data_IF_131428055590
#
_entry.id   IF_131428055590
#
_cell.length_a   1.000
_cell.length_b   1.000
_cell.length_c   1.000
_cell.angle_alpha   90.00
_cell.angle_beta   90.00
_cell.angle_gamma   90.00
#
_symmetry.space_group_name_H-M   'P 1'
#
loop_
_entity.id
_entity.type
_entity.pdbx_description
1 polymer ?
#
# COMPACT_ATOMS: atom_id res chain seq x y z
N UNK A 1 -20.03 14.90 -4.57
CA UNK A 1 -20.65 14.82 -3.74
C UNK A 1 -22.12 15.11 -3.92
N UNK A 2 -23.58 14.09 -3.45
CA UNK A 2 -25.08 14.01 -4.42
C UNK A 2 -25.58 15.18 -3.09
N UNK A 3 -26.24 16.10 -3.95
CA UNK A 3 -27.41 17.30 -3.06
C UNK A 3 -28.48 16.51 -3.46
N UNK A 4 -29.32 16.92 -2.38
CA UNK A 4 -31.00 17.04 -2.50
C UNK A 4 -31.43 17.36 -3.72
N UNK A 5 -30.65 18.47 -4.48
CA UNK A 5 -31.26 18.83 -5.24
C UNK A 5 -30.82 18.13 -7.11
N UNK A 6 -30.01 17.79 -7.12
CA UNK A 6 -29.98 16.54 -8.12
C UNK A 6 -30.33 15.19 -7.74
N UNK A 7 -31.78 14.98 -6.89
CA UNK A 7 -32.38 13.80 -7.22
C UNK A 7 -33.83 14.18 -7.46
N UNK A 8 -33.77 15.76 -8.09
CA UNK A 8 -34.88 16.39 -8.20
C UNK A 8 -35.44 15.43 -9.65
N UNK A 9 -34.95 15.04 -10.31
CA UNK A 9 -35.52 14.19 -11.24
C UNK A 9 -36.14 12.78 -11.45
N UNK A 10 -35.69 12.12 -9.82
CA UNK A 10 -35.61 10.98 -9.45
C UNK A 10 -36.86 11.48 -8.62
N UNK A 11 -37.87 12.03 -8.17
CA UNK A 11 -38.63 12.55 -7.47
C UNK A 11 -40.06 12.37 -8.15
N UNK A 12 -40.16 12.22 -9.50
CA UNK A 12 -41.01 12.42 -10.52
C UNK A 12 -41.15 11.23 -11.03
N UNK A 13 -40.08 10.39 -11.31
CA UNK A 13 -39.98 9.00 -12.00
C UNK A 13 -40.26 7.56 -10.57
N UNK A 14 -40.01 8.24 -9.63
CA UNK A 14 -40.15 6.98 -8.37
C UNK A 14 -40.06 8.37 -7.02
N UNK A 15 -40.97 7.93 -6.78
CA UNK A 15 -41.06 9.02 -5.61
C UNK A 15 -40.59 7.98 -4.00
N UNK A 16 -41.06 7.31 -3.83
CA UNK A 16 -39.95 6.09 -3.18
C UNK A 16 -38.87 6.01 -2.83
N UNK A 17 -38.15 6.37 -4.16
CA UNK A 17 -36.70 6.41 -4.45
C UNK A 17 -36.05 7.38 -3.86
N UNK A 18 -37.15 8.68 -4.44
CA UNK A 18 -36.05 9.83 -3.75
C UNK A 18 -36.31 9.98 -2.53
N UNK A 19 -36.92 9.70 -1.60
CA UNK A 19 -37.61 9.81 -0.08
C UNK A 19 -36.26 8.87 0.48
N UNK A 20 -35.94 7.57 0.09
CA UNK A 20 -35.20 7.09 0.43
C UNK A 20 -34.12 7.57 0.15
N UNK A 21 -33.43 7.97 -1.06
CA UNK A 21 -32.14 8.77 -0.86
C UNK A 21 -32.01 9.97 -0.16
N UNK A 22 -32.87 10.78 -0.26
CA UNK A 22 -32.99 11.80 0.43
C UNK A 22 -32.53 11.92 2.11
N UNK A 23 -33.26 10.89 2.31
CA UNK A 23 -32.96 9.97 3.90
C UNK A 23 -31.28 9.96 4.33
N UNK A 24 -30.77 8.82 3.28
CA UNK A 24 -29.45 8.32 2.87
C UNK A 24 -28.13 9.74 3.01
N UNK A 25 -28.90 11.28 1.82
CA UNK A 25 -27.97 11.87 1.76
C UNK A 25 -28.21 12.67 3.48
N UNK A 26 -29.42 13.45 3.93
CA UNK A 26 -29.36 13.50 5.21
C UNK A 26 -28.96 13.31 6.23
N UNK A 27 -28.81 11.95 6.09
CA UNK A 27 -28.15 11.07 7.70
C UNK A 27 -26.42 11.20 7.67
N UNK A 28 -25.78 11.27 5.84
CA UNK A 28 -24.60 11.40 5.82
C UNK A 28 -24.30 12.54 6.00
N UNK A 29 -25.14 13.60 5.67
CA UNK A 29 -24.65 14.98 6.10
C UNK A 29 -24.63 15.40 7.70
N UNK A 30 -25.83 15.08 8.12
CA UNK A 30 -25.86 14.86 9.40
C UNK A 30 -24.66 14.24 10.39
N UNK A 31 -24.37 12.97 10.21
CA UNK A 31 -23.14 12.53 10.31
C UNK A 31 -21.67 13.33 10.54
N UNK A 32 -21.39 13.63 8.68
CA UNK A 32 -20.30 14.33 8.90
C UNK A 32 -20.24 16.22 9.49
N UNK A 33 -21.46 16.57 9.77
CA UNK A 33 -21.43 18.03 10.55
C UNK A 33 -21.02 17.62 12.10
N UNK A 34 -21.74 16.52 12.83
CA UNK A 34 -21.61 15.67 14.06
C UNK A 34 -19.64 15.45 14.30
N UNK A 35 -19.24 14.89 12.88
CA UNK A 35 -18.09 14.62 13.33
C UNK A 35 -16.61 16.17 13.04
N UNK A 36 -17.42 17.20 12.96
CA UNK A 36 -17.21 18.77 12.29
C UNK A 36 -16.69 18.66 11.45
N UNK A 37 -16.87 17.87 10.24
CA UNK A 37 -16.48 17.72 9.19
C UNK A 37 -17.25 18.45 8.09
N UNK A 38 -17.15 19.75 7.50
CA UNK A 38 -18.05 20.12 6.18
C UNK A 38 -17.89 18.82 5.05
N UNK A 39 -19.19 18.27 4.78
CA UNK A 39 -19.21 17.65 2.96
C UNK A 39 -18.74 17.87 2.19
N UNK A 40 -18.80 19.54 2.05
CA UNK A 40 -18.79 20.25 0.94
C UNK A 40 -17.04 21.10 1.00
N UNK A 41 -16.15 20.67 1.83
CA UNK A 41 -14.59 21.26 2.28
C UNK A 41 -14.14 19.43 2.34
N UNK A 42 -13.34 19.32 1.28
CA UNK A 42 -11.87 17.93 1.63
C UNK A 42 -11.69 18.42 2.65
N UNK A 43 -11.34 16.87 3.35
CA UNK A 43 -10.43 17.22 4.66
C UNK A 43 -9.48 17.55 4.68
N UNK A 44 -8.16 18.74 5.05
CA UNK A 44 -7.27 18.97 4.99
C UNK A 44 -6.07 17.75 4.25
N UNK A 45 -5.19 17.75 3.51
CA UNK A 45 -4.03 17.09 3.41
C UNK A 45 -3.35 16.79 5.11
N UNK A 46 -2.88 15.36 5.02
CA UNK A 46 -1.96 15.67 6.16
C UNK A 46 -0.63 16.57 5.91
N UNK A 47 0.57 16.28 6.44
CA UNK A 47 1.91 16.61 6.42
C UNK A 47 2.38 15.79 5.65
N UNK A 48 3.63 16.24 4.88
CA UNK A 48 4.54 15.18 4.09
C UNK A 48 5.07 14.05 5.03
N UNK A 49 4.84 12.86 4.65
CA UNK A 49 5.86 11.83 5.51
C UNK A 49 7.13 12.38 5.56
N UNK A 50 7.79 11.86 6.92
CA UNK A 50 8.86 12.50 7.37
C UNK A 50 10.19 11.87 6.43
N UNK A 51 10.21 10.77 6.03
CA UNK A 51 11.04 9.83 5.27
C UNK A 51 10.56 8.87 4.52
N UNK A 52 11.41 8.64 3.34
CA UNK A 52 11.27 7.36 2.63
C UNK A 52 12.57 6.71 2.72
N UNK A 53 12.85 5.78 3.14
CA UNK A 53 13.59 4.45 2.52
C UNK A 53 13.57 3.44 2.25
N UNK A 54 14.57 3.69 1.33
CA UNK A 54 14.88 2.34 0.09
C UNK A 54 15.36 1.55 0.16
N UNK A 55 16.17 0.01 0.43
CA UNK A 55 16.99 -0.94 0.24
C UNK A 55 16.36 -1.75 -1.18
N UNK A 56 17.67 -2.23 -1.21
CA UNK A 56 17.47 -3.00 -3.10
C UNK A 56 18.48 -4.36 -2.69
N UNK A 57 18.23 -5.42 -2.69
CA UNK A 57 19.07 -6.38 -2.81
C UNK A 57 18.38 -7.92 -4.23
N UNK A 58 19.61 -8.29 -4.66
CA UNK A 58 19.02 -9.77 -5.21
C UNK A 58 16.99 -9.54 -6.07
N UNK A 59 17.23 -8.55 -6.57
CA UNK A 59 15.87 -8.28 -7.52
C UNK A 59 14.61 -7.71 -6.07
N UNK A 60 15.13 -7.75 -4.97
CA UNK A 60 14.16 -7.18 -3.92
C UNK A 60 14.25 -5.73 -3.60
N UNK A 61 13.04 -4.68 -3.50
CA UNK A 61 13.02 -3.76 -2.80
C UNK A 61 12.36 -3.38 -1.76
N UNK A 62 12.98 -3.24 -0.90
CA UNK A 62 12.84 -3.13 0.54
C UNK A 62 12.02 -1.62 0.73
N UNK A 63 10.93 -0.73 1.09
CA UNK A 63 10.43 0.25 1.24
C UNK A 63 9.94 0.37 2.22
N UNK A 64 10.44 2.01 3.17
CA UNK A 64 9.87 1.94 4.48
C UNK A 64 9.58 3.04 4.77
N UNK A 65 8.33 3.85 5.30
CA UNK A 65 7.68 5.25 5.17
C UNK A 65 7.59 5.35 6.83
N UNK A 66 8.55 6.67 6.96
CA UNK A 66 8.17 7.22 8.28
C UNK A 66 7.02 8.34 8.52
N UNK A 67 6.28 8.24 9.75
CA UNK A 67 5.23 8.58 9.61
C UNK A 67 5.21 10.43 9.43
N UNK A 68 4.11 11.44 9.08
CA UNK A 68 4.26 12.07 9.01
C UNK A 68 3.68 13.10 10.95
N UNK A 69 4.23 14.26 10.76
CA UNK A 69 4.43 14.71 12.48
C UNK A 69 3.21 14.93 12.89
N UNK A 70 2.21 15.01 11.94
CA UNK A 70 0.60 15.18 12.53
C UNK A 70 -0.53 13.82 12.49
N UNK A 71 0.37 12.23 12.05
CA UNK A 71 -0.26 11.37 12.16
C UNK A 71 -0.83 10.68 13.16
N UNK A 72 -2.26 10.88 12.54
CA UNK A 72 -3.43 10.04 13.56
C UNK A 72 -4.15 8.81 12.73
N UNK A 73 -4.79 7.98 13.29
CA UNK A 73 -5.78 6.75 13.29
C UNK A 73 -6.37 7.18 11.27
N UNK A 74 -6.44 6.30 10.80
CA UNK A 74 -6.94 6.30 9.40
C UNK A 74 -5.94 6.95 8.08
N UNK A 75 -4.79 6.96 8.87
CA UNK A 75 -3.79 7.65 7.31
C UNK A 75 -3.53 6.03 6.43
N UNK A 76 -3.45 6.23 5.19
CA UNK A 76 -2.78 5.23 4.53
C UNK A 76 -2.02 6.02 3.86
N UNK A 77 -1.18 5.18 3.09
CA UNK A 77 0.53 5.64 2.69
C UNK A 77 0.38 4.73 1.26
N UNK A 78 1.32 5.46 0.32
CA UNK A 78 1.05 5.50 -0.85
C UNK A 78 3.09 5.43 -1.56
N UNK A 79 3.81 4.05 -1.88
CA UNK A 79 4.54 4.41 -2.42
C UNK A 79 4.50 4.29 -3.79
N UNK A 80 5.38 5.16 -5.12
CA UNK A 80 5.65 5.22 -6.07
C UNK A 80 6.77 4.73 -6.79
N UNK A 81 7.51 4.39 -7.59
CA UNK A 81 8.44 4.04 -8.62
C UNK A 81 8.17 4.26 -9.91
N UNK A 82 9.07 5.11 -10.46
CA UNK A 82 9.49 5.33 -11.94
C UNK A 82 11.07 4.94 -12.51
N UNK A 83 10.86 5.13 -13.57
CA UNK A 83 12.19 5.24 -14.76
C UNK A 83 13.27 6.18 -14.17
N UNK A 84 12.41 7.32 -14.34
CA UNK A 84 13.14 8.91 -14.18
C UNK A 84 12.78 9.43 -12.94
N UNK A 85 13.58 10.51 -12.65
CA UNK A 85 13.61 11.24 -11.52
C UNK A 85 12.31 12.05 -11.49
N UNK A 86 11.78 12.56 -12.81
CA UNK A 86 10.38 13.37 -12.65
C UNK A 86 9.39 12.64 -12.37
N UNK A 87 8.66 11.36 -12.51
CA UNK A 87 8.10 10.59 -11.85
C UNK A 87 6.78 10.91 -12.73
N UNK A 88 6.85 11.13 -14.55
CA UNK A 88 6.13 11.25 -15.56
C UNK A 88 5.31 10.11 -15.63
N UNK A 89 5.69 9.13 -15.42
CA UNK A 89 4.13 7.63 -15.14
C UNK A 89 4.60 6.57 -14.41
N UNK A 90 4.66 7.05 -12.58
CA UNK A 90 4.86 6.46 -11.60
C UNK A 90 3.84 5.27 -11.66
N UNK A 91 4.70 4.28 -11.43
CA UNK A 91 3.69 2.84 -10.35
C UNK A 91 3.82 3.08 -9.33
N UNK A 92 2.51 2.92 -9.02
CA UNK A 92 1.85 3.79 -7.56
C UNK A 92 1.74 2.27 -6.94
N UNK A 93 1.98 2.25 -5.62
CA UNK A 93 1.37 0.74 -4.68
C UNK A 93 0.82 1.87 -3.39
N UNK A 94 -0.24 1.06 -3.28
CA UNK A 94 -0.93 1.06 -2.18
C UNK A 94 -0.66 0.13 -0.39
N UNK A 95 0.01 0.61 0.04
CA UNK A 95 0.15 0.18 1.17
C UNK A 95 -0.72 -0.19 2.60
N UNK A 96 -1.87 0.44 2.09
CA UNK A 96 -2.98 1.05 3.27
C UNK A 96 -2.58 1.29 4.34
N UNK A 97 -2.67 1.12 5.53
CA UNK A 97 -2.18 1.56 6.82
C UNK A 97 -0.77 1.14 7.48
N UNK A 98 0.18 0.08 6.42
CA UNK A 98 1.12 -0.36 6.65
C UNK A 98 2.56 0.50 6.31
N UNK A 99 3.61 0.75 6.89
CA UNK A 99 4.34 2.01 6.79
C UNK A 99 5.77 1.32 5.63
N UNK A 100 5.62 0.10 5.42
CA UNK A 100 6.67 -1.03 4.94
C UNK A 100 6.04 -1.47 3.50
N UNK A 101 6.45 -1.61 2.71
CA UNK A 101 6.41 -2.36 1.43
C UNK A 101 7.81 -2.98 0.54
N UNK A 102 7.30 -4.46 0.31
CA UNK A 102 8.54 -5.32 -0.01
C UNK A 102 7.99 -5.87 -1.48
N UNK A 103 8.70 -5.92 -2.68
CA UNK A 103 8.37 -6.06 -3.42
C UNK A 103 9.84 -6.88 -4.29
N UNK A 104 9.35 -7.58 -5.50
CA UNK A 104 10.52 -8.22 -6.28
C UNK A 104 10.10 -7.66 -7.50
N UNK A 105 11.08 -6.63 -8.25
CA UNK A 105 11.43 -6.49 -9.50
C UNK A 105 12.09 -6.12 -9.84
N UNK A 106 12.92 -7.64 -10.10
CA UNK A 106 14.32 -7.79 -10.07
C UNK A 106 15.11 -6.68 -10.84
N UNK A 107 16.26 -6.59 -11.52
CA UNK A 107 17.09 -5.51 -11.74
C UNK A 107 17.07 -4.25 -12.17
N UNK A 108 15.89 -3.69 -12.06
CA UNK A 108 15.49 -2.57 -12.67
C UNK A 108 16.23 -1.31 -11.46
N UNK A 109 16.42 -0.38 -11.88
CA UNK A 109 16.88 0.71 -11.61
C UNK A 109 15.90 1.97 -11.49
N UNK A 110 15.54 2.26 -10.30
CA UNK A 110 14.01 3.23 -10.01
C UNK A 110 14.24 4.25 -9.17
N UNK A 111 13.49 5.39 -9.49
CA UNK A 111 13.16 6.04 -8.23
C UNK A 111 12.19 6.11 -7.72
N UNK A 112 12.41 6.40 -6.43
CA UNK A 112 11.04 6.51 -5.13
C UNK A 112 10.61 7.50 -4.55
N UNK A 113 9.76 7.45 -4.50
CA UNK A 113 8.67 8.54 -4.01
C UNK A 113 7.30 8.34 -2.72
N UNK A 114 7.04 9.18 -1.81
CA UNK A 114 5.99 8.36 -0.64
C UNK A 114 4.95 9.42 -0.45
N UNK A 115 4.09 9.36 -0.17
CA UNK A 115 2.69 10.19 0.24
C UNK A 115 1.71 8.99 0.76
N UNK A 116 1.40 10.32 1.87
CA UNK A 116 0.10 9.88 2.69
C UNK A 116 -1.26 10.74 2.39
N UNK A 117 -2.62 9.70 3.29
CA UNK A 117 -3.67 10.62 2.57
C UNK A 117 -4.52 10.19 3.94
N UNK A 118 -4.87 10.70 4.26
CA UNK A 118 -6.56 10.17 4.94
C UNK A 118 -8.02 10.11 3.84
N UNK A 119 -8.83 9.15 4.47
CA UNK A 119 -10.27 8.92 3.37
C UNK A 119 -10.58 10.29 3.19
N UNK A 120 -10.68 10.82 1.93
CA UNK A 120 -11.79 12.18 1.68
C UNK A 120 -10.67 13.08 1.52
N UNK A 121 -9.61 12.95 2.00
CA UNK A 121 -8.48 14.21 1.87
C UNK A 121 -7.80 14.35 0.57
N UNK A 122 -7.04 15.65 0.60
CA UNK A 122 -6.24 15.43 -0.48
C UNK A 122 -4.96 14.44 -0.39
N UNK A 123 -4.42 14.01 -0.90
CA UNK A 123 -2.93 13.83 -0.93
C UNK A 123 -1.82 14.60 -0.19
N UNK A 124 -0.94 14.08 0.79
CA UNK A 124 0.30 14.92 1.09
C UNK A 124 1.18 15.15 0.30
N UNK A 125 2.01 16.07 0.63
CA UNK A 125 3.24 16.64 -0.76
C UNK A 125 4.13 15.25 -0.91
N UNK A 126 4.34 14.49 -2.01
CA UNK A 126 5.10 13.53 -2.18
C UNK A 126 6.73 13.62 -1.61
N UNK A 127 7.10 12.79 -1.03
CA UNK A 127 8.56 12.91 -0.55
C UNK A 127 9.36 12.07 -1.48
N UNK A 128 10.46 12.53 -2.16
CA UNK A 128 11.71 11.63 -2.79
C UNK A 128 12.67 10.67 -1.54
N UNK A 129 12.89 9.47 -2.03
CA UNK A 129 14.13 8.65 -2.04
C UNK A 129 15.72 10.04 -1.81
N UNK A 130 16.05 10.49 -1.63
CA UNK A 130 17.08 11.38 -1.61
C UNK A 130 16.60 12.36 -2.12
N UNK A 131 18.15 13.78 -1.66
CA UNK A 131 17.55 15.28 -2.28
C UNK A 131 18.95 15.99 -2.92
N UNK A 132 18.95 15.32 -4.26
CA UNK A 132 17.75 15.57 -5.67
C UNK A 132 17.78 13.87 -5.13
N UNK A 133 16.32 13.26 -6.00
CA UNK A 133 16.43 11.72 -5.82
C UNK A 133 17.31 11.17 -6.37
N UNK A 134 17.26 10.02 -5.63
CA UNK A 134 17.93 8.93 -5.80
C UNK A 134 17.32 7.62 -6.36
N UNK A 135 18.56 7.06 -7.50
CA UNK A 135 17.97 5.87 -8.21
C UNK A 135 18.35 4.87 -7.29
N UNK A 136 17.89 3.68 -6.77
CA UNK A 136 18.17 2.48 -6.65
C UNK A 136 18.18 1.13 -7.70
N UNK A 137 19.27 0.83 -7.78
CA UNK A 137 18.99 -0.45 -8.70
C UNK A 137 18.62 -1.91 -7.90
N UNK A 138 18.12 -2.52 -8.25
CA UNK A 138 17.44 -3.82 -7.36
C UNK A 138 18.76 -4.78 -7.71
N UNK A 139 19.98 -4.78 -7.73
CA UNK A 139 21.22 -5.56 -7.68
C UNK A 139 21.22 -6.60 -8.53
N UNK A 140 22.64 -7.51 -8.94
CA UNK A 140 21.97 -8.67 -9.32
C UNK A 140 21.92 -9.92 -9.49
N UNK A 141 22.03 -10.39 -10.54
CA UNK A 141 20.53 -12.38 -10.78
C UNK A 141 21.36 -13.19 -9.74
N UNK A 142 21.74 -12.92 -8.51
CA UNK A 142 21.55 -14.13 -7.53
C UNK A 142 19.91 -14.24 -7.17
N UNK A 143 18.93 -15.00 -7.35
CA UNK A 143 17.77 -15.13 -7.24
C UNK A 143 17.21 -14.77 -6.08
N UNK A 144 16.20 -14.57 -5.97
CA UNK A 144 15.91 -13.71 -4.72
C UNK A 144 15.85 -14.69 -3.27
N UNK A 145 17.19 -13.66 -2.78
CA UNK A 145 17.14 -14.70 -1.19
C UNK A 145 16.03 -14.24 -0.29
N UNK A 146 14.87 -15.37 -0.52
CA UNK A 146 14.27 -15.27 0.68
C UNK A 146 14.63 -14.70 2.05
N UNK A 147 14.36 -13.51 2.59
CA UNK A 147 15.16 -13.54 3.82
C UNK A 147 14.81 -14.64 4.14
N UNK A 148 16.22 -15.21 4.60
CA UNK A 148 15.80 -16.68 5.58
C UNK A 148 14.84 -16.42 6.50
N UNK A 149 13.79 -16.87 6.72
CA UNK A 149 13.25 -17.10 7.74
C UNK A 149 13.88 -17.89 8.67
N UNK A 150 14.71 -17.47 9.54
CA UNK A 150 15.19 -18.17 10.77
C UNK A 150 14.87 -19.15 11.32
N UNK A 151 13.97 -20.25 10.81
CA UNK A 151 14.05 -21.17 11.54
C UNK A 151 14.40 -22.65 10.14
N UNK A 152 15.04 -23.33 10.15
CA UNK A 152 15.68 -24.58 9.98
C UNK A 152 14.39 -25.06 10.77
N UNK A 153 13.56 -25.73 10.13
CA UNK A 153 12.92 -26.37 10.94
C UNK A 153 12.53 -27.89 10.23
N UNK A 154 11.95 -29.06 10.47
CA UNK A 154 11.63 -30.14 9.70
C UNK A 154 9.88 -29.53 9.75
N UNK A 155 9.52 -30.10 8.34
CA UNK A 155 8.16 -29.36 8.05
C UNK A 155 7.06 -30.88 9.03
N UNK A 156 6.05 -31.17 9.24
CA UNK A 156 5.73 -32.46 9.83
C UNK A 156 5.49 -33.23 8.76
N UNK A 157 5.81 -33.09 7.50
CA UNK A 157 5.64 -34.29 6.63
C UNK A 157 7.04 -34.97 6.50
N UNK A 158 8.00 -34.61 7.37
CA UNK A 158 9.61 -34.85 7.32
C UNK A 158 10.13 -33.88 5.99
N UNK A 159 9.80 -33.37 5.49
CA UNK A 159 11.21 -32.09 4.79
C UNK A 159 11.71 -31.50 5.90
N UNK A 160 13.03 -31.45 5.11
CA UNK A 160 13.63 -30.31 5.95
C UNK A 160 13.83 -28.69 4.74
N UNK A 161 13.36 -27.80 5.68
CA UNK A 161 13.46 -26.51 5.05
C UNK A 161 15.22 -26.24 4.69
N UNK A 162 15.71 -26.09 3.09
CA UNK A 162 16.49 -26.04 3.14
C UNK A 162 16.22 -24.35 3.17
N UNK A 163 17.72 -23.49 3.33
CA UNK A 163 17.32 -22.38 3.95
C UNK A 163 17.81 -21.32 2.76
N UNK A 164 16.83 -21.76 1.57
CA UNK A 164 16.38 -20.91 0.25
C UNK A 164 14.75 -21.19 0.32
N UNK A 165 14.38 -20.84 1.50
CA UNK A 165 12.69 -21.29 0.78
C UNK A 165 12.52 -22.20 0.40
N UNK A 166 10.55 -22.26 0.39
CA UNK A 166 10.39 -23.89 -0.71
C UNK A 166 10.77 -23.69 -1.86
N UNK A 167 11.64 -24.58 -1.70
CA UNK A 167 12.69 -25.31 -2.91
C UNK A 167 11.89 -27.24 -2.22
N UNK A 168 11.26 -27.80 -3.10
CA UNK A 168 11.92 -29.30 -3.30
C UNK A 168 12.88 -29.34 -3.59
N UNK A 169 13.97 -29.73 -2.87
CA UNK A 169 14.94 -30.73 -3.57
C UNK A 169 14.91 -31.24 -4.78
N UNK A 170 15.14 -31.66 -5.63
CA UNK A 170 14.89 -32.21 -6.61
C UNK A 170 15.27 -33.99 -6.52
N UNK A 171 16.43 -33.90 -5.55
CA UNK A 171 17.05 -35.45 -5.36
C UNK A 171 16.30 -35.83 -3.40
N UNK A 172 15.22 -35.16 -3.07
CA UNK A 172 15.14 -35.99 -2.05
C UNK A 172 13.78 -36.71 -2.12
N UNK A 173 14.25 -37.76 -2.19
CA UNK A 173 13.32 -39.05 -2.03
C UNK A 173 12.14 -38.83 -0.46
N UNK A 174 11.42 -39.08 -0.93
CA UNK A 174 10.08 -39.06 0.20
C UNK A 174 9.95 -40.44 0.72
N UNK A 175 11.09 -40.70 1.63
CA UNK A 175 11.35 -42.36 2.30
C UNK A 175 9.53 -42.12 3.05
N UNK A 176 8.87 -42.72 2.54
CA UNK A 176 7.48 -43.34 3.68
C UNK A 176 8.08 -43.86 4.71
N UNK A 177 7.37 -43.55 6.05
CA UNK A 177 8.08 -44.23 7.06
C UNK A 177 6.85 -45.71 7.81
N UNK A 178 8.07 -46.50 7.33
CA UNK A 178 7.79 -48.18 7.61
C UNK A 178 7.25 -47.70 8.95
N UNK A 179 5.83 -48.42 9.11
CA UNK A 179 4.93 -48.48 10.22
C UNK A 179 5.42 -50.03 10.84
N UNK A 180 6.29 -49.91 11.91
CA UNK A 180 6.26 -51.22 12.65
C UNK A 180 4.74 -51.64 13.48
#
# INVERSE_FOLDING_TARGET
MLTISQLAPIRDRDPYLYETLTKIVSSVNATSQRAGVDPATPAPAPTAVASINVQASNGWFDISITDPSDARPGLFYFAESDTTPAFNAPRVYFLGASRNLYLQLGNQTLYWRAYSQYIGSQPSAPITFGSPPTAVTGGGSSGPTPQASTGSGVLPNGQVRGGNGFGINPGSRITKPTVL
#
